data_IF_889879571109
#
_entry.id   IF_889879571109
#
_cell.length_a   1.000
_cell.length_b   1.000
_cell.length_c   1.000
_cell.angle_alpha   90.00
_cell.angle_beta   90.00
_cell.angle_gamma   90.00
#
_symmetry.space_group_name_H-M   'P 1'
#
loop_
_entity.id
_entity.type
_entity.pdbx_description
1 polymer ?
#
# COMPACT_ATOMS: atom_id res chain seq x y z
N UNK A 1 12.00 -17.60 8.84
CA UNK A 1 11.64 -16.33 9.64
C UNK A 1 10.42 -15.63 8.78
N UNK A 2 8.54 -15.76 9.42
CA UNK A 2 7.68 -15.18 8.47
C UNK A 2 8.11 -13.75 8.09
N UNK A 3 7.89 -13.89 6.72
CA UNK A 3 7.44 -12.21 6.27
C UNK A 3 6.23 -11.72 7.06
N UNK A 4 5.68 -11.67 7.80
CA UNK A 4 4.86 -11.25 8.83
C UNK A 4 5.61 -10.53 9.68
N UNK A 5 6.70 -11.81 10.57
CA UNK A 5 7.24 -10.72 11.69
C UNK A 5 8.40 -9.71 10.90
N UNK A 6 8.99 -9.85 9.92
CA UNK A 6 9.57 -8.55 9.53
C UNK A 6 8.77 -7.50 8.77
N UNK A 7 7.68 -7.78 8.63
CA UNK A 7 6.75 -6.64 8.23
C UNK A 7 6.08 -6.15 9.37
N UNK A 8 6.11 -6.70 10.55
CA UNK A 8 5.60 -6.53 11.80
C UNK A 8 6.46 -5.55 12.49
N UNK A 9 7.99 -6.08 12.50
CA UNK A 9 9.36 -5.91 13.12
C UNK A 9 9.16 -4.37 11.73
N UNK A 10 9.11 -4.40 10.86
CA UNK A 10 8.92 -2.95 9.96
C UNK A 10 8.46 -2.02 10.41
N UNK A 11 6.89 -2.13 11.01
CA UNK A 11 6.25 -1.14 11.48
C UNK A 11 6.87 -0.93 12.88
N UNK A 12 7.19 -2.02 13.76
CA UNK A 12 7.13 -1.52 14.98
C UNK A 12 8.92 -1.30 15.57
N UNK A 13 9.76 -1.41 14.94
CA UNK A 13 11.05 -1.65 14.50
C UNK A 13 11.58 0.12 14.44
N UNK A 14 10.64 0.81 13.77
CA UNK A 14 10.65 2.50 13.72
C UNK A 14 10.34 2.91 15.14
N UNK A 15 9.84 2.16 16.43
CA UNK A 15 9.42 3.15 17.64
C UNK A 15 10.37 2.18 18.57
N UNK A 16 11.36 2.79 18.53
CA UNK A 16 12.64 2.40 19.87
C UNK A 16 12.12 2.48 21.45
N UNK A 17 10.94 2.90 21.81
CA UNK A 17 10.24 2.50 22.93
C UNK A 17 9.07 1.89 22.62
N UNK A 18 8.74 0.63 22.92
CA UNK A 18 7.81 0.00 23.06
C UNK A 18 6.45 0.37 23.83
N UNK A 19 6.28 1.30 25.00
CA UNK A 19 5.84 1.88 25.31
C UNK A 19 4.88 2.90 24.76
N UNK A 20 4.62 3.30 23.47
CA UNK A 20 3.65 3.92 23.05
C UNK A 20 2.81 3.37 21.78
N UNK A 21 2.45 1.86 21.75
CA UNK A 21 1.56 1.70 20.99
C UNK A 21 0.37 2.51 21.02
N UNK A 22 0.33 3.72 20.15
CA UNK A 22 -0.81 4.10 19.91
C UNK A 22 -1.83 3.37 19.17
N UNK A 23 -3.65 3.78 19.74
CA UNK A 23 -4.45 2.41 19.51
C UNK A 23 -4.80 2.65 18.02
N UNK A 24 -4.36 3.16 17.21
CA UNK A 24 -4.38 3.08 15.37
C UNK A 24 -3.13 1.90 15.35
N UNK A 25 -2.05 2.19 15.52
CA UNK A 25 -1.09 1.15 15.30
C UNK A 25 -1.24 -0.43 15.92
N UNK A 26 -1.89 -0.53 16.72
CA UNK A 26 -2.35 -2.47 17.02
C UNK A 26 -3.62 -2.59 16.35
N UNK A 27 -4.59 -1.32 16.14
CA UNK A 27 -5.89 -1.76 15.19
C UNK A 27 -5.35 -1.91 13.46
N UNK A 28 -4.16 -1.22 13.41
CA UNK A 28 -3.61 -1.78 12.11
C UNK A 28 -2.69 -3.13 12.17
N UNK A 29 -1.83 -3.00 13.15
CA UNK A 29 -1.29 -4.60 13.24
C UNK A 29 -2.48 -5.78 13.30
N UNK A 30 -3.18 -5.37 13.52
CA UNK A 30 -4.16 -6.97 14.37
C UNK A 30 -4.93 -6.79 13.14
N UNK A 31 -5.10 -5.69 12.11
CA UNK A 31 -6.18 -5.92 10.56
C UNK A 31 -5.20 -6.58 9.73
N UNK A 32 -3.76 -6.28 9.73
CA UNK A 32 -3.44 -7.00 9.21
C UNK A 32 -2.75 -8.65 9.06
N UNK A 33 -2.27 -8.94 9.89
CA UNK A 33 -2.48 -10.05 11.10
C UNK A 33 -4.28 -10.74 10.58
N UNK A 34 -5.06 -10.15 10.48
CA UNK A 34 -6.34 -11.59 10.37
C UNK A 34 -6.43 -11.17 8.64
N UNK A 35 -5.98 -9.89 7.73
CA UNK A 35 -6.00 -10.45 6.53
C UNK A 35 -5.05 -11.50 6.09
N UNK A 36 -4.02 -11.48 6.61
CA UNK A 36 -3.09 -12.68 6.25
C UNK A 36 -3.64 -14.37 6.60
N UNK A 37 -4.40 -14.18 7.82
CA UNK A 37 -4.58 -15.57 8.63
C UNK A 37 -6.06 -15.99 7.87
N UNK A 38 -6.91 -14.87 7.22
CA UNK A 38 -8.17 -15.09 6.88
C UNK A 38 -8.13 -14.79 4.97
N UNK A 39 -7.68 -14.58 4.53
CA UNK A 39 -7.43 -14.89 2.71
C UNK A 39 -7.70 -16.23 2.63
N UNK A 40 -8.55 -16.45 1.30
CA UNK A 40 -8.40 -17.20 0.60
C UNK A 40 -7.55 -18.13 -0.54
N UNK A 41 -7.38 -16.99 -0.99
CA UNK A 41 -6.06 -16.81 -1.88
C UNK A 41 -5.75 -15.02 -2.12
N UNK A 42 -4.99 -15.08 -3.33
CA UNK A 42 -4.41 -13.99 -3.46
C UNK A 42 -4.05 -14.37 -4.72
N UNK A 43 -3.88 -12.79 -5.70
CA UNK A 43 -3.48 -12.88 -7.21
C UNK A 43 -3.30 -11.86 -7.69
N UNK A 44 -2.51 -11.40 -8.56
CA UNK A 44 -1.93 -9.79 -9.44
C UNK A 44 -3.21 -9.98 -10.20
N UNK A 45 -3.37 -8.63 -10.01
CA UNK A 45 -4.11 -7.55 -10.90
C UNK A 45 -3.61 -6.33 -11.21
N UNK A 46 -3.93 -6.02 -11.97
CA UNK A 46 -3.61 -4.47 -13.16
C UNK A 46 -4.63 -3.29 -12.67
N UNK A 47 -4.39 -2.75 -12.12
CA UNK A 47 -5.92 -1.55 -11.16
C UNK A 47 -5.05 -0.31 -11.99
N UNK A 48 -6.43 0.10 -12.47
CA UNK A 48 -5.78 2.12 -12.44
C UNK A 48 -4.99 2.49 -11.10
N UNK A 49 -3.99 3.52 -11.09
CA UNK A 49 -3.05 3.74 -10.45
C UNK A 49 -4.26 4.86 -9.31
N UNK A 50 -4.98 4.99 -9.64
CA UNK A 50 -6.36 6.24 -9.18
C UNK A 50 -7.22 5.26 -8.20
N UNK A 51 -7.38 4.09 -8.71
CA UNK A 51 -8.54 3.12 -7.68
C UNK A 51 -8.27 2.99 -6.84
N UNK A 52 -6.90 3.01 -6.46
CA UNK A 52 -5.84 2.55 -5.14
C UNK A 52 -5.96 3.88 -4.14
N UNK A 53 -6.65 3.47 -2.95
CA UNK A 53 -6.51 4.42 -2.03
C UNK A 53 -5.44 3.72 -0.44
N UNK A 54 -5.32 4.69 -0.04
CA UNK A 54 -3.93 4.42 1.07
C UNK A 54 -4.61 4.08 2.70
N UNK A 55 -4.27 3.27 3.31
CA UNK A 55 -4.57 3.01 4.51
C UNK A 55 -4.43 3.71 5.75
N UNK A 56 -3.15 4.20 5.54
CA UNK A 56 -2.55 5.47 6.34
C UNK A 56 -1.84 6.30 5.72
N UNK A 57 -1.87 7.56 5.78
CA UNK A 57 -1.14 8.34 5.68
C UNK A 57 0.65 8.40 5.70
N UNK A 58 1.86 8.93 5.37
CA UNK A 58 3.24 8.29 5.36
C UNK A 58 4.08 10.01 5.93
N UNK A 59 3.05 10.56 7.16
CA UNK A 59 3.52 12.10 7.47
C UNK A 59 4.85 12.16 7.87
N UNK A 60 5.97 11.05 8.08
CA UNK A 60 7.03 11.41 9.18
C UNK A 60 8.19 11.74 8.68
N UNK A 61 9.01 12.89 8.56
CA UNK A 61 10.23 13.27 7.40
C UNK A 61 10.74 12.98 7.03
N UNK A 62 11.02 11.56 7.57
CA UNK A 62 12.02 10.30 7.27
C UNK A 62 11.17 9.54 6.08
N UNK A 63 9.83 9.42 6.27
CA UNK A 63 8.93 8.76 5.29
C UNK A 63 9.12 9.69 3.81
N UNK A 64 8.73 11.19 4.16
CA UNK A 64 8.76 12.07 2.73
C UNK A 64 10.01 11.89 2.11
N UNK A 65 11.08 11.60 2.73
CA UNK A 65 12.31 12.05 2.37
C UNK A 65 12.62 10.56 1.40
N UNK A 66 11.83 9.25 2.05
CA UNK A 66 12.23 8.20 1.24
C UNK A 66 10.90 7.88 0.09
N UNK A 67 9.79 8.59 0.02
CA UNK A 67 8.78 9.26 -0.97
C UNK A 67 9.03 9.89 -2.31
N UNK A 68 10.08 11.17 -1.74
CA UNK A 68 10.35 11.55 -2.74
C UNK A 68 11.64 11.03 -3.45
N UNK A 69 12.40 10.67 -2.75
CA UNK A 69 13.82 9.98 -3.76
C UNK A 69 12.93 8.90 -4.82
N UNK A 70 11.75 8.49 -4.36
CA UNK A 70 10.95 7.30 -4.86
C UNK A 70 10.59 8.22 -6.27
N UNK A 71 9.94 9.24 -6.17
CA UNK A 71 9.62 10.08 -7.41
C UNK A 71 10.05 10.55 -8.14
N UNK A 72 11.12 11.17 -7.65
CA UNK A 72 12.53 11.55 -8.33
C UNK A 72 13.50 10.52 -9.40
N UNK A 73 13.04 9.10 -8.82
CA UNK A 73 13.36 8.49 -9.46
C UNK A 73 12.18 7.76 -10.54
N UNK A 74 11.21 7.67 -10.19
CA UNK A 74 9.92 7.63 -11.57
C UNK A 74 10.07 8.14 -12.22
N UNK A 75 10.29 9.72 -12.53
CA UNK A 75 10.11 10.78 -13.04
C UNK A 75 11.18 10.81 -14.32
N UNK A 76 12.15 10.72 -13.66
CA UNK A 76 13.14 10.56 -14.37
C UNK A 76 12.43 9.47 -16.03
N UNK A 77 11.98 8.41 -15.75
CA UNK A 77 11.76 7.31 -16.41
C UNK A 77 10.27 7.51 -16.64
N UNK A 78 9.59 8.70 -16.27
CA UNK A 78 7.81 9.25 -16.37
C UNK A 78 7.49 8.83 -18.15
N UNK A 79 8.10 9.32 -19.02
CA UNK A 79 6.96 9.13 -20.39
C UNK A 79 7.68 7.65 -20.82
N UNK A 80 8.81 7.07 -20.79
CA UNK A 80 9.12 5.45 -20.70
C UNK A 80 7.87 4.49 -20.57
N UNK A 81 7.49 4.95 -18.93
CA UNK A 81 6.76 4.20 -18.50
C UNK A 81 4.98 4.31 -18.90
N UNK A 82 5.19 5.51 -19.34
CA UNK A 82 3.35 6.17 -20.28
C UNK A 82 3.53 5.20 -21.66
N UNK A 83 4.98 5.24 -21.92
CA UNK A 83 4.50 4.72 -23.38
C UNK A 83 4.67 3.43 -23.38
N UNK A 84 5.19 2.56 -21.87
CA UNK A 84 4.75 0.98 -21.92
C UNK A 84 2.79 0.93 -21.24
N UNK A 85 2.28 1.81 -20.88
CA UNK A 85 0.65 2.06 -20.04
C UNK A 85 0.68 1.50 -19.19
N UNK A 86 1.49 1.04 -17.73
CA UNK A 86 1.25 0.37 -16.57
C UNK A 86 2.68 -0.05 -15.93
N UNK A 87 2.71 -0.32 -14.66
CA UNK A 87 3.45 -0.65 -13.96
C UNK A 87 3.55 -2.11 -13.16
N UNK A 88 4.01 -2.72 -13.79
CA UNK A 88 4.30 -4.28 -13.46
C UNK A 88 5.02 -4.34 -12.39
N UNK A 89 5.38 -5.51 -12.05
CA UNK A 89 5.98 -5.94 -10.81
C UNK A 89 7.32 -5.86 -10.98
N UNK A 90 8.18 -5.95 -12.29
CA UNK A 90 9.21 -6.05 -12.68
C UNK A 90 9.42 -4.61 -12.65
N UNK A 91 8.39 -3.45 -13.23
CA UNK A 91 8.55 -2.20 -13.68
C UNK A 91 8.84 -1.23 -12.02
N UNK A 92 8.38 -1.78 -11.30
CA UNK A 92 7.98 -1.72 -9.62
C UNK A 92 9.44 -1.99 -9.02
N UNK A 93 9.93 -3.04 -9.23
CA UNK A 93 11.16 -3.77 -8.69
C UNK A 93 12.46 -3.25 -8.96
N UNK A 94 12.12 -2.43 -10.51
CA UNK A 94 13.45 -1.76 -11.18
C UNK A 94 13.44 -0.16 -10.52
N UNK A 95 12.51 0.43 -10.38
CA UNK A 95 12.14 1.79 -10.39
C UNK A 95 11.53 1.80 -8.47
N UNK A 96 11.30 1.22 -7.95
CA UNK A 96 10.40 1.24 -6.89
C UNK A 96 11.25 0.19 -5.62
N UNK A 97 11.99 -0.53 -5.57
CA UNK A 97 12.53 -1.80 -5.29
C UNK A 97 12.12 -2.13 -3.83
N UNK A 98 11.04 -2.56 -3.06
CA UNK A 98 10.90 -3.70 -2.26
C UNK A 98 10.85 -4.68 -2.27
N UNK A 99 10.74 -5.31 -0.75
CA UNK A 99 10.47 -6.29 0.00
C UNK A 99 9.26 -7.69 -0.44
N UNK A 100 8.79 -6.76 -0.79
CA UNK A 100 7.08 -7.35 -0.76
C UNK A 100 6.13 -6.60 -2.27
N UNK A 101 5.13 -6.97 -2.73
CA UNK A 101 4.23 -6.49 -3.56
C UNK A 101 3.63 -5.34 -3.07
N UNK A 102 2.78 -4.32 -3.89
CA UNK A 102 1.97 -3.52 -3.05
C UNK A 102 0.79 -4.63 -2.95
N UNK A 103 -0.01 -4.33 -1.92
CA UNK A 103 -1.01 -5.41 -1.53
C UNK A 103 -2.27 -4.82 -1.20
N UNK A 104 -3.40 -5.37 -1.76
CA UNK A 104 -4.79 -4.49 -1.54
C UNK A 104 -6.03 -5.25 -1.59
N UNK A 105 -7.07 -4.95 -0.72
CA UNK A 105 -8.20 -5.73 -0.54
C UNK A 105 -9.32 -4.41 -1.13
N UNK A 106 -9.78 -5.15 -2.91
CA UNK A 106 -11.05 -4.74 -2.89
C UNK A 106 -12.28 -4.08 -2.14
N UNK A 107 -12.42 -2.97 -2.45
CA UNK A 107 -13.66 -2.45 -1.68
C UNK A 107 -14.64 -2.52 -1.99
N UNK A 108 -15.14 -1.55 -3.57
CA UNK A 108 -15.94 -2.17 -4.36
C UNK A 108 -15.46 -2.41 -5.82
N UNK A 109 -16.54 -2.11 -6.62
CA UNK A 109 -16.24 -2.80 -8.53
C UNK A 109 -15.22 -1.50 -9.00
N UNK A 110 -15.01 -0.60 -8.34
CA UNK A 110 -13.90 0.49 -8.64
C UNK A 110 -12.54 1.15 -7.50
N UNK A 111 -12.91 0.70 -6.44
CA UNK A 111 -11.74 0.86 -5.42
C UNK A 111 -11.34 -0.08 -4.76
N UNK A 112 -10.13 0.03 -4.28
CA UNK A 112 -8.94 -0.95 -3.57
C UNK A 112 -8.15 -0.43 -2.21
N UNK A 113 -7.95 -0.96 -1.46
CA UNK A 113 -7.56 -0.15 -0.30
C UNK A 113 -6.16 -1.00 0.17
N UNK A 114 -5.09 0.00 -0.35
CA UNK A 114 -3.41 -0.79 -0.36
C UNK A 114 -3.63 -0.97 1.63
N UNK A 115 -2.95 -1.59 1.83
CA UNK A 115 -3.05 -2.52 3.54
C UNK A 115 -1.59 -2.17 3.19
N UNK A 116 -0.75 -2.75 2.59
CA UNK A 116 1.09 -2.44 2.24
C UNK A 116 1.41 -2.10 1.15
N UNK A 117 2.55 -1.18 0.79
CA UNK A 117 3.10 -0.53 -0.27
C UNK A 117 2.65 0.56 0.00
N UNK A 118 2.25 1.60 1.26
CA UNK A 118 1.94 2.80 0.72
C UNK A 118 2.70 4.03 0.58
N UNK A 119 4.03 3.20 0.93
CA UNK A 119 5.00 4.48 0.48
C UNK A 119 5.47 4.45 -1.21
N UNK A 120 5.04 3.50 -1.45
CA UNK A 120 5.26 3.38 -3.27
C UNK A 120 4.25 4.06 -4.21
N UNK A 121 2.82 3.51 -2.95
CA UNK A 121 1.68 4.11 -4.04
C UNK A 121 1.63 5.72 -3.81
N UNK A 122 2.12 6.26 -2.82
CA UNK A 122 1.96 7.64 -2.49
C UNK A 122 3.54 8.26 -3.26
N UNK A 123 4.41 7.68 -3.67
CA UNK A 123 5.19 8.26 -4.84
C UNK A 123 4.80 8.04 -6.17
N UNK A 124 4.38 7.04 -6.64
CA UNK A 124 3.99 7.09 -8.09
C UNK A 124 2.34 8.13 -8.20
N UNK A 125 1.57 8.52 -6.89
CA UNK A 125 0.62 9.34 -7.24
C UNK A 125 0.95 10.81 -6.98
N UNK A 126 2.43 11.12 -6.62
CA UNK A 126 3.18 12.05 -6.70
C UNK A 126 3.65 12.53 -8.42
N UNK A 127 3.58 11.18 -9.48
CA UNK A 127 4.66 11.61 -10.47
C UNK A 127 3.73 11.54 -11.64
N UNK A 128 2.37 10.45 -11.36
CA UNK A 128 1.64 10.32 -12.54
C UNK A 128 0.23 10.93 -11.83
N UNK A 129 -0.49 11.78 -12.74
CA UNK A 129 -1.72 11.83 -13.08
C UNK A 129 -3.12 10.82 -12.90
N UNK A 130 -3.71 11.37 -12.69
CA UNK A 130 -5.19 10.64 -12.75
C UNK A 130 -5.73 10.22 -14.63
N UNK A 131 -5.65 11.50 -15.24
CA UNK A 131 -5.26 11.91 -16.84
C UNK A 131 -4.86 10.72 -17.59
N UNK A 132 -3.22 10.20 -16.69
CA UNK A 132 -2.53 9.59 -17.88
C UNK A 132 -2.76 8.10 -17.68
N UNK A 133 -4.31 7.56 -17.32
CA UNK A 133 -4.78 6.40 -17.38
C UNK A 133 -4.04 5.13 -17.20
N UNK A 134 -2.68 5.15 -15.77
CA UNK A 134 -2.07 4.40 -15.69
C UNK A 134 -2.47 3.51 -15.13
N UNK A 135 -2.45 2.18 -15.47
CA UNK A 135 -2.28 0.97 -14.21
C UNK A 135 -0.94 0.65 -13.88
N UNK A 136 -1.31 -0.04 -12.77
CA UNK A 136 -0.10 -0.96 -11.46
C UNK A 136 -0.64 -2.23 -11.33
N UNK A 137 0.07 -3.33 -11.58
CA UNK A 137 -0.16 -4.22 -10.92
C UNK A 137 -0.09 -4.65 -9.23
N UNK A 138 -0.80 -5.11 -8.76
CA UNK A 138 -1.01 -5.20 -7.75
C UNK A 138 -0.79 -6.73 -6.54
N UNK A 139 -0.90 -7.24 -5.31
CA UNK A 139 -1.42 -8.15 -5.06
C UNK A 139 -2.26 -8.16 -4.18
N UNK A 140 -3.74 -8.87 -4.75
CA UNK A 140 -4.91 -8.68 -4.69
C UNK A 140 -5.46 -9.29 -3.41
N UNK A 141 -6.24 -9.64 -2.34
CA UNK A 141 -6.19 -10.62 -1.30
C UNK A 141 -7.83 -10.77 -1.31
N UNK A 142 -8.52 -12.03 -1.11
CA UNK A 142 -9.28 -12.59 -1.26
C UNK A 142 -9.99 -12.98 -0.32
N UNK A 143 -10.83 -12.98 0.40
CA UNK A 143 -11.96 -13.34 1.92
C UNK A 143 -12.74 -14.25 0.86
N UNK A 144 -13.55 -15.23 2.06
CA UNK A 144 -14.76 -15.35 2.28
C UNK A 144 -15.52 -14.70 2.51
N UNK A 145 -15.59 -13.63 3.84
CA UNK A 145 -16.41 -12.56 4.40
C UNK A 145 -15.40 -11.19 4.17
N UNK A 146 -15.48 -10.47 2.78
CA UNK A 146 -14.59 -9.02 2.51
C UNK A 146 -15.03 -8.22 3.57
N UNK A 147 -16.32 -8.08 3.37
CA UNK A 147 -17.13 -7.17 4.83
C UNK A 147 -16.56 -6.77 5.80
N UNK A 148 -16.36 -7.81 6.62
CA UNK A 148 -15.68 -7.60 7.74
C UNK A 148 -14.11 -7.24 7.15
N UNK A 149 -13.58 -7.71 6.57
CA UNK A 149 -12.24 -6.85 6.45
C UNK A 149 -11.79 -5.12 5.96
N UNK A 150 -12.91 -5.19 4.64
CA UNK A 150 -13.21 -3.68 4.69
C UNK A 150 -13.38 -2.41 5.80
N UNK A 151 -14.51 -2.68 6.44
CA UNK A 151 -14.93 -2.61 7.59
C UNK A 151 -13.84 -2.03 8.99
N UNK A 152 -12.37 -3.28 8.54
CA UNK A 152 -11.52 -2.92 9.74
C UNK A 152 -10.49 -2.22 9.03
N UNK A 153 -10.40 -2.31 8.04
CA UNK A 153 -9.27 -1.68 7.15
C UNK A 153 -9.98 0.34 7.15
N UNK A 154 -11.06 0.35 7.26
CA UNK A 154 -11.55 2.04 7.01
C UNK A 154 -12.08 2.11 8.46
N UNK A 155 -12.03 1.19 9.34
CA UNK A 155 -11.79 1.88 10.68
C UNK A 155 -10.43 2.26 11.14
N UNK A 156 -9.14 2.00 10.16
CA UNK A 156 -7.43 2.48 10.39
C UNK A 156 -7.75 3.37 10.07
N UNK A 157 -8.43 4.06 8.36
CA UNK A 157 -8.60 4.93 7.85
C UNK A 157 -8.83 5.80 8.63
N UNK A 158 -10.01 5.70 9.21
CA UNK A 158 -10.74 6.55 10.06
C UNK A 158 -9.67 7.05 11.63
N UNK A 159 -9.46 6.01 11.91
CA UNK A 159 -8.48 6.57 13.45
C UNK A 159 -7.00 7.38 12.41
N UNK A 160 -6.86 7.24 11.05
CA UNK A 160 -5.85 8.49 10.22
C UNK A 160 -6.28 9.52 10.00
N UNK A 161 -7.74 9.78 9.92
CA UNK A 161 -7.90 10.77 9.63
C UNK A 161 -8.50 10.86 8.31
N UNK A 162 -8.19 9.68 7.15
CA UNK A 162 -8.48 9.87 5.94
C UNK A 162 -9.84 9.49 5.57
N UNK A 163 -10.61 9.49 6.26
CA UNK A 163 -12.43 9.54 6.06
C UNK A 163 -13.15 9.61 6.95
N UNK A 164 -14.13 10.23 6.83
CA UNK A 164 -15.06 10.58 7.69
C UNK A 164 -15.72 8.92 8.68
#
# INVERSE_FOLDING_TARGET
MSTIKKFIDYIFGKRSEVNDLDLKDAVLAKTVLDIHRKRTHKEIVSVPLYALQQVHELNRDNAQEVIAKRAEALSEHRDEILAAGGLTQDTLNQYLPSVSAIKVVRENKNTYIAYEGNGRLAAMQRVFEAADGITVEVEQYHFNNPSKIIRRLNRVRRLNGLID
#
